data_IF_884611050040
#
_entry.id   IF_884611050040
#
_cell.length_a   1.000
_cell.length_b   1.000
_cell.length_c   1.000
_cell.angle_alpha   90.00
_cell.angle_beta   90.00
_cell.angle_gamma   90.00
#
_symmetry.space_group_name_H-M   'P 1'
#
loop_
_entity.id
_entity.type
_entity.pdbx_description
1 polymer ?
#
# COMPACT_ATOMS: atom_id res chain seq x y z
N UNK A 1 -34.49 44.22 -19.25
CA UNK A 1 -33.85 43.29 -18.13
C UNK A 1 -33.36 42.01 -19.01
N UNK A 2 -31.75 42.22 -18.92
CA UNK A 2 -31.32 40.75 -19.36
C UNK A 2 -30.97 39.86 -18.00
N UNK A 3 -31.32 38.85 -18.41
CA UNK A 3 -31.19 37.25 -17.33
C UNK A 3 -29.73 37.12 -18.15
N UNK A 4 -28.55 37.60 -16.81
CA UNK A 4 -27.53 36.43 -17.01
C UNK A 4 -27.64 34.90 -17.00
N UNK A 5 -28.06 34.41 -17.51
CA UNK A 5 -27.75 32.71 -17.14
C UNK A 5 -26.39 32.16 -17.19
N UNK A 6 -25.60 32.45 -15.71
CA UNK A 6 -24.46 31.62 -15.08
C UNK A 6 -24.20 30.13 -15.54
N UNK A 7 -24.17 30.18 -16.44
CA UNK A 7 -23.73 28.49 -16.64
C UNK A 7 -22.57 28.14 -15.83
N UNK A 8 -23.29 27.66 -14.44
CA UNK A 8 -21.90 26.79 -13.80
C UNK A 8 -21.73 25.50 -14.44
N UNK A 9 -20.41 25.63 -15.03
CA UNK A 9 -19.93 24.73 -15.89
C UNK A 9 -19.26 23.95 -14.75
N UNK A 10 -20.00 22.58 -14.41
CA UNK A 10 -19.38 21.71 -13.52
C UNK A 10 -17.84 21.44 -13.83
N UNK A 11 -16.74 21.77 -13.52
CA UNK A 11 -15.42 21.61 -13.73
C UNK A 11 -15.83 19.80 -13.19
N UNK A 12 -15.39 19.38 -15.03
CA UNK A 12 -15.02 17.44 -14.55
C UNK A 12 -13.88 17.50 -13.92
N UNK A 13 -13.94 17.09 -12.59
CA UNK A 13 -13.08 16.47 -11.74
C UNK A 13 -11.78 15.48 -12.29
N UNK A 14 -11.15 15.59 -12.53
CA UNK A 14 -9.96 14.43 -13.47
C UNK A 14 -10.41 13.38 -12.22
N UNK A 15 -9.86 12.41 -12.87
CA UNK A 15 -10.50 10.81 -12.10
C UNK A 15 -8.96 10.76 -10.49
N UNK A 16 -9.26 10.40 -9.42
CA UNK A 16 -7.96 10.08 -8.73
C UNK A 16 -7.52 8.37 -8.72
N UNK A 17 -6.19 8.23 -8.72
CA UNK A 17 -5.61 7.32 -8.99
C UNK A 17 -5.18 6.74 -7.84
N UNK A 18 -5.66 5.88 -6.84
CA UNK A 18 -5.02 5.23 -6.16
C UNK A 18 -4.54 4.11 -6.00
N UNK A 19 -2.89 3.93 -5.38
CA UNK A 19 -2.52 2.41 -5.86
C UNK A 19 -1.43 2.13 -4.48
N UNK A 20 -1.47 1.30 -4.13
CA UNK A 20 -0.62 0.25 -3.22
C UNK A 20 0.47 -0.79 -3.67
N UNK A 21 1.70 -0.53 -3.47
CA UNK A 21 2.89 -1.78 -3.20
C UNK A 21 3.85 -2.03 -2.00
N UNK A 22 3.92 -3.57 -1.88
CA UNK A 22 5.04 -3.50 -1.40
C UNK A 22 6.65 -3.53 -1.93
N UNK A 23 7.16 -2.99 -1.30
CA UNK A 23 8.63 -2.69 -2.16
C UNK A 23 9.42 -3.59 -2.22
N UNK A 24 9.43 -4.44 -1.10
CA UNK A 24 10.21 -5.73 -0.85
C UNK A 24 11.53 -4.98 -0.65
N UNK A 25 11.37 -4.54 0.94
CA UNK A 25 13.21 -3.92 1.62
C UNK A 25 13.90 -2.95 1.47
N UNK A 26 12.80 -2.13 1.34
CA UNK A 26 14.20 -0.61 0.17
C UNK A 26 14.70 0.33 1.62
N UNK A 27 15.74 -0.28 1.71
CA UNK A 27 16.70 0.43 2.81
C UNK A 27 18.40 0.80 2.20
N UNK A 28 18.45 1.76 3.13
CA UNK A 28 19.50 2.55 2.71
C UNK A 28 21.06 2.21 2.88
N UNK A 29 22.26 2.22 2.39
CA UNK A 29 23.71 1.50 3.13
C UNK A 29 23.79 1.61 4.23
N UNK A 30 23.73 2.73 5.12
CA UNK A 30 23.60 2.72 6.66
C UNK A 30 22.63 1.39 7.39
N UNK A 31 23.82 1.27 8.49
CA UNK A 31 23.55 0.39 9.54
C UNK A 31 22.51 1.63 11.07
N UNK A 32 21.61 1.32 11.04
CA UNK A 32 20.73 1.42 12.02
C UNK A 32 21.39 0.70 13.14
N UNK A 33 21.96 1.40 14.38
CA UNK A 33 22.22 0.30 15.39
C UNK A 33 21.16 0.03 16.39
N UNK A 34 20.18 0.79 16.10
CA UNK A 34 18.64 0.50 17.23
C UNK A 34 18.02 -0.18 16.21
N UNK A 35 18.01 -0.69 15.50
CA UNK A 35 17.80 -1.96 14.30
C UNK A 35 17.97 -2.49 13.94
N UNK A 36 17.52 -4.01 13.59
CA UNK A 36 18.00 -4.93 12.77
C UNK A 36 17.96 -4.93 10.86
N UNK A 37 18.29 -4.22 10.80
CA UNK A 37 18.56 -3.91 9.02
C UNK A 37 20.56 -3.81 8.74
N UNK A 38 20.92 -4.54 9.71
CA UNK A 38 22.84 -4.75 9.50
C UNK A 38 22.86 -5.50 7.69
N UNK A 39 21.63 -6.49 7.84
CA UNK A 39 22.01 -7.31 6.12
C UNK A 39 22.06 -6.66 5.51
N UNK A 40 21.19 -5.30 5.11
CA UNK A 40 21.07 -4.28 3.89
C UNK A 40 22.13 -3.34 3.46
N UNK A 41 22.68 -3.08 5.21
CA UNK A 41 23.84 -2.13 5.35
C UNK A 41 25.16 -2.39 4.53
N UNK A 42 25.85 -1.54 3.71
CA UNK A 42 27.49 -1.44 3.57
C UNK A 42 28.09 -2.63 3.91
N UNK A 43 28.42 -4.03 3.19
CA UNK A 43 29.18 -4.87 4.20
C UNK A 43 28.31 -5.36 4.79
N UNK A 44 27.21 -5.50 5.14
CA UNK A 44 26.33 -6.48 5.77
C UNK A 44 26.33 -7.91 4.76
N UNK A 45 24.96 -8.58 5.74
CA UNK A 45 25.43 -9.84 5.11
C UNK A 45 25.13 -10.32 3.62
N UNK A 46 23.84 -9.16 3.33
CA UNK A 46 23.81 -9.21 1.73
C UNK A 46 24.46 -8.47 0.61
N UNK A 47 25.79 -7.57 0.99
CA UNK A 47 26.96 -7.33 0.49
C UNK A 47 26.57 -5.70 -0.41
N UNK A 48 25.02 -5.56 -0.18
CA UNK A 48 24.66 -4.22 -0.67
C UNK A 48 25.55 -3.43 -1.13
N UNK A 49 26.23 -2.90 -2.49
CA UNK A 49 27.20 -2.10 -3.24
C UNK A 49 26.55 -0.33 -3.41
N UNK A 50 26.47 0.58 -3.51
CA UNK A 50 26.14 1.30 -4.10
C UNK A 50 25.22 0.91 -5.65
N UNK A 51 25.87 0.09 -6.12
CA UNK A 51 25.08 -0.11 -7.86
C UNK A 51 23.70 -1.03 -7.21
N UNK A 52 23.86 -1.85 -6.42
CA UNK A 52 22.88 -2.48 -6.23
C UNK A 52 21.64 -1.40 -5.80
N UNK A 53 21.90 -0.30 -4.64
CA UNK A 53 21.10 0.30 -3.91
C UNK A 53 20.39 1.14 -5.16
N UNK A 54 21.45 1.80 -5.91
CA UNK A 54 20.69 2.50 -7.19
C UNK A 54 19.49 1.33 -7.93
N UNK A 55 20.47 0.50 -8.59
CA UNK A 55 19.38 -0.63 -9.09
C UNK A 55 17.90 -0.68 -8.49
N UNK A 56 17.75 -1.21 -6.81
CA UNK A 56 16.62 -0.94 -6.34
C UNK A 56 15.99 0.39 -6.42
N UNK A 57 16.77 1.65 -6.20
CA UNK A 57 15.94 2.77 -6.17
C UNK A 57 15.42 2.74 -7.39
N UNK A 58 15.89 3.29 -9.12
CA UNK A 58 15.26 2.78 -10.40
C UNK A 58 14.53 1.42 -10.51
N UNK A 59 14.08 0.88 -9.83
CA UNK A 59 13.01 -0.31 -10.27
C UNK A 59 12.06 0.31 -9.38
N UNK A 60 12.15 0.53 -8.18
CA UNK A 60 11.29 0.86 -7.49
C UNK A 60 10.30 2.21 -8.24
N UNK A 61 11.19 2.99 -8.70
CA UNK A 61 10.87 4.14 -9.57
C UNK A 61 10.29 3.99 -10.97
N UNK A 62 10.69 3.24 -11.60
CA UNK A 62 10.23 2.63 -12.85
C UNK A 62 8.77 1.69 -12.25
N UNK A 63 8.91 0.86 -11.60
CA UNK A 63 7.05 0.52 -10.91
C UNK A 63 6.03 1.94 -10.76
N UNK A 64 7.05 2.74 -10.01
CA UNK A 64 5.75 3.58 -9.42
C UNK A 64 5.26 4.51 -11.10
N UNK A 65 6.48 4.62 -12.27
CA UNK A 65 5.89 4.95 -13.47
C UNK A 65 4.70 4.29 -14.00
N UNK A 66 4.59 2.36 -14.14
CA UNK A 66 3.87 1.90 -14.50
C UNK A 66 2.91 1.87 -13.70
N UNK A 67 2.65 1.99 -12.34
CA UNK A 67 1.96 2.25 -11.57
C UNK A 67 1.16 3.28 -11.78
N UNK A 68 1.77 4.39 -12.42
CA UNK A 68 0.83 5.61 -12.71
C UNK A 68 0.03 6.27 -11.94
N UNK A 69 0.00 6.26 -10.65
CA UNK A 69 -1.34 6.71 -9.32
C UNK A 69 -0.92 7.80 -9.11
N UNK A 70 -1.88 8.84 -8.60
CA UNK A 70 -2.06 10.19 -8.09
C UNK A 70 -1.57 9.98 -6.44
N UNK A 71 -1.77 8.82 -5.85
CA UNK A 71 -2.05 8.41 -4.26
C UNK A 71 -0.89 7.10 -4.55
N UNK A 72 0.13 6.97 -3.92
CA UNK A 72 0.54 5.33 -3.43
C UNK A 72 1.08 5.35 -2.42
N UNK A 73 -0.19 4.10 -1.43
CA UNK A 73 0.75 3.54 -0.10
C UNK A 73 2.07 2.79 -0.64
N UNK A 74 2.65 2.68 0.39
CA UNK A 74 3.86 2.02 0.14
C UNK A 74 4.43 1.24 1.34
N UNK A 75 4.64 -0.29 1.34
CA UNK A 75 5.21 -0.67 2.98
C UNK A 75 6.78 -1.08 2.89
N UNK A 76 7.45 -1.74 3.80
CA UNK A 76 8.49 -2.18 4.01
C UNK A 76 9.67 -1.15 3.22
N UNK A 77 9.83 0.16 3.47
CA UNK A 77 10.50 1.03 3.43
C UNK A 77 11.05 1.51 4.56
N UNK A 78 12.12 1.61 4.91
CA UNK A 78 13.15 1.96 6.04
C UNK A 78 12.91 3.12 6.51
N UNK A 79 12.88 4.16 5.60
CA UNK A 79 13.04 6.01 6.16
C UNK A 79 12.31 6.57 5.22
N UNK A 80 12.39 8.46 5.48
CA UNK A 80 12.27 9.20 4.43
C UNK A 80 13.62 8.93 3.40
N UNK A 81 14.89 9.09 3.69
CA UNK A 81 15.87 9.29 2.93
C UNK A 81 15.67 8.59 1.53
N UNK A 82 15.07 7.31 1.57
CA UNK A 82 14.87 6.23 0.45
C UNK A 82 13.49 6.62 -0.18
N UNK A 83 12.90 7.36 0.21
CA UNK A 83 11.57 7.71 0.00
C UNK A 83 12.17 9.21 -1.09
N UNK A 84 12.67 10.17 -0.58
CA UNK A 84 13.30 11.30 -1.54
C UNK A 84 13.98 10.66 -2.65
N UNK A 85 14.94 9.54 -2.40
CA UNK A 85 15.83 9.66 -3.56
C UNK A 85 15.08 8.56 -4.80
N UNK A 86 13.85 7.68 -4.32
CA UNK A 86 12.89 7.20 -5.41
C UNK A 86 12.31 8.43 -6.05
N UNK A 87 11.72 9.15 -4.79
CA UNK A 87 10.69 9.99 -5.67
C UNK A 87 11.92 11.56 -6.41
N UNK A 88 13.25 11.70 -6.16
CA UNK A 88 14.47 11.96 -7.21
C UNK A 88 14.39 11.35 -8.38
N UNK A 89 14.63 9.69 -8.36
CA UNK A 89 14.54 9.15 -9.90
C UNK A 89 13.05 8.83 -10.55
N UNK A 90 12.64 9.14 -9.93
CA UNK A 90 10.83 9.72 -10.19
C UNK A 90 10.48 10.44 -11.04
N UNK A 91 10.40 10.97 -12.74
CA UNK A 91 10.21 12.04 -13.40
C UNK A 91 8.64 12.37 -13.58
N UNK A 92 7.93 11.09 -13.17
CA UNK A 92 6.31 11.41 -13.48
C UNK A 92 5.99 12.31 -12.94
N UNK A 93 6.41 12.06 -11.47
CA UNK A 93 5.14 13.85 -10.63
C UNK A 93 6.57 13.87 -9.51
N UNK A 94 5.90 15.23 -9.21
CA UNK A 94 6.84 15.59 -8.06
C UNK A 94 5.83 15.35 -6.43
N UNK A 95 5.93 13.76 -6.03
CA UNK A 95 5.07 13.26 -4.97
C UNK A 95 5.74 14.49 -4.12
N UNK A 96 4.72 14.38 -3.05
CA UNK A 96 4.77 14.88 -1.19
C UNK A 96 5.30 13.25 -0.72
N UNK A 97 5.53 12.98 0.29
CA UNK A 97 5.73 12.13 1.17
C UNK A 97 5.04 12.74 2.41
N UNK A 98 4.26 11.14 2.61
CA UNK A 98 3.81 10.97 4.48
C UNK A 98 4.72 9.70 4.54
N UNK A 99 5.39 10.18 6.06
CA UNK A 99 6.23 8.59 6.28
C UNK A 99 6.26 9.25 8.22
N UNK A 100 6.12 8.24 8.73
CA UNK A 100 6.15 8.38 10.00
C UNK A 100 7.26 6.75 10.65
N UNK A 101 8.29 6.53 11.22
CA UNK A 101 9.14 5.67 11.91
C UNK A 101 8.15 5.16 13.03
N UNK A 102 8.36 3.97 12.68
CA UNK A 102 7.38 2.85 13.61
C UNK A 102 8.38 1.91 14.57
N UNK A 103 7.97 1.68 15.47
CA UNK A 103 8.92 0.56 16.17
C UNK A 103 9.13 -0.37 15.81
N UNK A 104 9.13 -1.20 14.44
CA UNK A 104 9.49 -2.25 13.65
C UNK A 104 10.61 -2.53 13.98
N UNK A 105 11.05 -3.87 14.77
CA UNK A 105 12.51 -4.07 14.85
C UNK A 105 13.27 -4.00 13.80
N UNK A 106 13.02 -4.28 12.56
CA UNK A 106 13.49 -4.07 11.45
C UNK A 106 13.99 -2.89 10.59
N UNK A 107 12.86 -2.05 11.10
CA UNK A 107 13.23 -0.57 11.00
C UNK A 107 12.37 -0.30 9.57
N UNK A 108 11.72 -0.87 9.15
CA UNK A 108 10.66 -0.70 8.21
C UNK A 108 9.50 -0.51 8.62
N UNK A 109 8.61 0.58 7.60
CA UNK A 109 7.68 1.37 7.63
C UNK A 109 6.44 1.49 6.84
N UNK A 110 5.47 2.24 6.88
CA UNK A 110 4.38 2.70 5.71
C UNK A 110 4.70 3.68 5.40
N UNK A 111 4.75 4.37 4.53
CA UNK A 111 4.47 5.64 3.62
C UNK A 111 3.47 6.02 2.28
N UNK A 112 3.08 7.08 2.46
CA UNK A 112 2.52 7.57 1.43
C UNK A 112 3.15 8.31 0.25
N UNK A 113 3.14 8.44 -0.98
CA UNK A 113 3.17 9.05 -1.76
C UNK A 113 1.73 9.98 -2.21
N UNK A 114 1.68 10.90 -2.42
CA UNK A 114 0.81 12.09 -3.30
C UNK A 114 1.22 13.32 -3.99
N UNK A 115 0.36 13.20 -5.13
CA UNK A 115 0.74 14.17 -6.03
C UNK A 115 -0.62 15.50 -5.57
N UNK A 116 0.00 16.97 -4.93
CA UNK A 116 -0.40 17.74 -4.66
C UNK A 116 -0.95 18.56 -5.44
N UNK A 117 -0.83 18.26 -6.66
CA UNK A 117 -1.97 19.11 -7.87
C UNK A 117 -3.14 18.49 -7.57
N UNK A 118 -3.59 17.09 -7.45
CA UNK A 118 -4.52 16.44 -7.27
C UNK A 118 -5.32 16.17 -6.18
N UNK A 119 -4.34 15.62 -5.22
CA UNK A 119 -4.81 15.10 -3.72
C UNK A 119 -4.02 16.34 -2.71
N UNK A 120 -5.04 16.85 -2.05
CA UNK A 120 -4.51 17.86 -0.73
C UNK A 120 -5.09 17.23 0.90
N UNK A 121 -3.67 16.39 1.04
CA UNK A 121 -3.62 16.36 2.50
C UNK A 121 -4.20 17.24 3.48
N UNK A 122 -4.94 16.95 4.74
CA UNK A 122 -5.49 17.69 5.52
C UNK A 122 -5.26 17.54 6.88
N UNK A 123 -4.85 16.30 7.44
CA UNK A 123 -4.06 15.51 8.62
C UNK A 123 -3.12 14.29 8.10
N UNK A 124 -2.67 13.95 8.99
CA UNK A 124 -2.10 12.30 8.83
C UNK A 124 -1.01 12.48 10.22
N UNK A 125 -1.08 11.06 10.70
CA UNK A 125 -1.13 10.51 12.06
C UNK A 125 -0.59 9.00 11.95
N UNK A 126 0.43 8.69 12.36
CA UNK A 126 1.11 6.93 12.71
C UNK A 126 0.51 6.79 13.70
N UNK A 127 -0.59 5.61 13.25
CA UNK A 127 -1.28 4.89 14.68
C UNK A 127 -0.60 3.78 15.31
N UNK A 128 -0.64 3.89 16.36
CA UNK A 128 0.11 2.60 17.51
C UNK A 128 -0.45 1.50 17.17
N UNK A 129 0.30 0.40 16.68
CA UNK A 129 -0.29 -1.05 16.59
C UNK A 129 0.21 -2.03 17.61
N UNK A 130 -0.97 -1.55 18.72
CA UNK A 130 -0.24 -2.74 19.65
C UNK A 130 -0.56 -4.67 19.44
N UNK A 131 0.39 -4.77 19.30
CA UNK A 131 0.51 -6.59 19.50
C UNK A 131 0.37 -7.16 20.72
N UNK A 132 -0.29 -8.30 20.67
CA UNK A 132 -0.31 -9.01 22.05
C UNK A 132 1.44 -9.76 22.57
N UNK A 133 1.78 -9.57 23.68
CA UNK A 133 3.09 -9.86 23.94
C UNK A 133 3.96 -8.59 24.26
N UNK A 134 3.26 -7.61 23.88
CA UNK A 134 4.13 -6.08 23.35
C UNK A 134 4.93 -6.40 22.58
N UNK A 135 4.81 -7.46 21.34
CA UNK A 135 5.70 -7.87 19.77
C UNK A 135 5.13 -6.16 18.88
N UNK A 136 6.53 -5.63 18.92
CA UNK A 136 6.83 -4.26 18.09
C UNK A 136 6.54 -4.69 16.86
N UNK A 137 6.03 -4.13 15.87
CA UNK A 137 5.52 -3.93 14.51
C UNK A 137 5.42 -2.56 13.93
N UNK A 138 4.68 -2.51 13.03
CA UNK A 138 4.57 -1.14 12.16
C UNK A 138 3.55 -0.62 12.28
N UNK A 139 3.50 1.00 12.63
CA UNK A 139 2.27 1.74 12.65
C UNK A 139 1.56 1.50 11.17
N UNK A 140 0.10 1.99 12.16
CA UNK A 140 -0.97 1.98 10.67
C UNK A 140 -0.67 3.13 10.28
N UNK A 141 -0.42 3.96 8.97
CA UNK A 141 -0.37 5.53 8.49
C UNK A 141 -1.31 5.28 8.23
N UNK A 142 -2.33 6.48 8.81
CA UNK A 142 -3.68 7.39 8.73
C UNK A 142 -3.31 8.54 8.06
N UNK A 143 -4.06 8.96 7.11
CA UNK A 143 -4.16 10.19 6.36
C UNK A 143 -5.37 10.45 5.99
N UNK A 144 -5.93 11.94 6.39
CA UNK A 144 -7.17 12.73 5.90
C UNK A 144 -6.69 13.70 4.97
N UNK A 145 -7.42 13.13 3.84
CA UNK A 145 -7.12 14.05 2.61
C UNK A 145 -8.20 14.59 2.24
N UNK A 146 -8.58 15.58 1.04
CA UNK A 146 -9.32 16.13 -0.24
C UNK A 146 -9.31 16.06 -1.41
N UNK A 147 -10.43 15.60 -2.16
CA UNK A 147 -10.39 15.18 -3.90
C UNK A 147 -11.49 15.82 -4.02
N UNK A 148 -12.13 16.68 -5.24
CA UNK A 148 -12.84 17.20 -5.94
C UNK A 148 -14.42 17.56 -4.55
N UNK A 149 -13.43 18.37 -3.89
CA UNK A 149 -13.93 19.09 -2.47
C UNK A 149 -15.07 17.95 -1.52
N UNK A 150 -14.64 16.61 -1.56
CA UNK A 150 -14.98 15.67 -0.60
C UNK A 150 -13.71 15.03 0.68
N UNK A 151 -14.27 14.56 1.48
CA UNK A 151 -13.17 14.14 2.71
C UNK A 151 -12.79 12.53 2.28
N UNK A 152 -11.63 11.95 1.99
CA UNK A 152 -11.20 10.67 2.03
C UNK A 152 -10.56 10.46 3.43
N UNK A 153 -10.35 9.41 4.04
CA UNK A 153 -9.83 8.67 4.91
C UNK A 153 -8.91 7.55 4.37
N UNK A 154 -7.28 7.91 3.98
CA UNK A 154 -6.68 6.66 3.54
C UNK A 154 -5.94 6.31 5.20
N UNK A 155 -5.73 5.08 4.41
CA UNK A 155 -4.91 3.93 5.68
C UNK A 155 -4.17 3.01 5.01
N UNK A 156 -2.56 3.32 5.18
CA UNK A 156 -1.22 2.46 5.05
C UNK A 156 -1.29 1.64 5.80
N UNK A 157 -1.61 0.25 6.02
CA UNK A 157 -1.57 -0.95 6.37
C UNK A 157 -0.40 -2.14 5.79
N UNK A 158 0.60 -2.68 6.91
CA UNK A 158 1.39 -3.90 6.96
C UNK A 158 1.27 -4.69 8.24
N UNK A 159 0.15 -6.02 7.98
CA UNK A 159 -0.10 -6.75 8.80
C UNK A 159 0.42 -7.41 9.25
N UNK A 160 0.94 -8.56 10.39
CA UNK A 160 1.98 -9.21 10.62
C UNK A 160 2.01 -10.39 9.98
N UNK A 161 3.43 -10.61 9.52
CA UNK A 161 3.75 -11.54 8.23
C UNK A 161 3.35 -13.42 8.66
N UNK A 162 3.71 -13.90 7.95
CA UNK A 162 3.76 -15.71 8.15
C UNK A 162 4.83 -16.08 9.00
N UNK A 163 5.58 -15.06 8.27
CA UNK A 163 7.18 -15.56 9.49
C UNK A 163 6.97 -16.36 10.45
N UNK A 164 7.83 -17.26 11.15
CA UNK A 164 7.48 -17.67 12.37
C UNK A 164 6.30 -18.64 12.25
N UNK A 165 5.47 -18.62 11.04
CA UNK A 165 4.57 -19.35 11.04
C UNK A 165 2.83 -19.06 11.31
N UNK A 166 2.13 -19.27 10.57
CA UNK A 166 1.13 -18.85 10.19
C UNK A 166 -0.16 -18.59 11.40
N UNK A 167 -0.19 -19.73 12.02
CA UNK A 167 -0.73 -19.91 13.85
C UNK A 167 -0.48 -18.72 14.40
N UNK A 168 0.69 -18.51 14.65
CA UNK A 168 1.11 -17.69 15.55
C UNK A 168 1.05 -15.89 14.95
N UNK A 169 1.05 -15.76 13.73
CA UNK A 169 0.49 -14.68 12.89
C UNK A 169 -0.80 -14.25 13.03
N UNK A 170 -1.99 -15.46 13.45
CA UNK A 170 -3.03 -15.15 12.55
C UNK A 170 -3.90 -13.94 14.04
N UNK A 171 -3.12 -14.42 15.29
CA UNK A 171 -3.99 -13.72 16.84
C UNK A 171 -3.12 -12.34 16.51
N UNK A 172 -2.08 -12.07 15.85
CA UNK A 172 -1.48 -10.53 15.72
C UNK A 172 -1.91 -9.94 14.48
N UNK A 173 -2.73 -10.71 13.92
CA UNK A 173 -3.50 -9.97 12.70
C UNK A 173 -5.37 -9.38 13.14
N UNK A 174 -4.98 -10.52 14.28
CA UNK A 174 -6.54 -10.14 14.63
C UNK A 174 -6.61 -8.94 15.62
N UNK A 175 -5.72 -8.74 16.07
CA UNK A 175 -5.53 -7.96 17.21
C UNK A 175 -5.13 -6.71 16.39
N UNK A 176 -4.80 -6.35 14.69
CA UNK A 176 -4.47 -5.22 14.20
C UNK A 176 -6.11 -4.89 13.35
N UNK A 177 -6.46 -5.90 12.93
CA UNK A 177 -8.00 -5.74 12.47
C UNK A 177 -9.40 -4.97 13.51
N UNK A 178 -9.03 -5.75 14.72
CA UNK A 178 -9.80 -4.85 16.04
C UNK A 178 -9.76 -3.35 15.74
N UNK A 179 -8.44 -3.14 16.17
CA UNK A 179 -7.68 -1.80 16.64
C UNK A 179 -8.26 -0.68 15.11
N UNK A 180 -7.69 -1.26 13.70
CA UNK A 180 -8.69 -0.89 12.50
C UNK A 180 -10.19 -0.42 12.60
N UNK A 181 -11.23 -1.80 13.06
CA UNK A 181 -12.36 -1.83 12.95
C UNK A 181 -12.62 -0.75 14.04
N UNK A 182 -12.16 -0.78 15.54
CA UNK A 182 -12.47 0.36 16.46
C UNK A 182 -12.06 2.08 16.07
N UNK A 183 -11.06 2.11 15.35
CA UNK A 183 -11.02 3.36 14.28
C UNK A 183 -11.88 4.08 13.35
N UNK A 184 -11.98 2.78 12.58
CA UNK A 184 -13.50 3.20 11.34
C UNK A 184 -14.67 3.63 12.43
N UNK A 185 -15.13 2.93 13.45
CA UNK A 185 -16.27 2.98 14.07
C UNK A 185 -16.22 4.47 14.50
N UNK A 186 -15.09 4.76 14.63
CA UNK A 186 -15.06 6.22 15.07
C UNK A 186 -15.44 7.38 14.41
N UNK A 187 -14.53 7.06 12.84
CA UNK A 187 -14.84 7.71 12.32
C UNK A 187 -16.24 7.81 11.56
N UNK A 188 -17.19 6.61 11.35
CA UNK A 188 -18.57 6.50 10.89
C UNK A 188 -19.54 6.92 11.85
N UNK A 189 -18.77 6.90 13.77
CA UNK A 189 -19.92 7.67 14.22
C UNK A 189 -19.87 9.82 14.10
N UNK A 190 -19.08 9.58 12.98
CA UNK A 190 -18.81 11.37 12.55
C UNK A 190 -19.61 11.34 11.62
N UNK A 191 -19.64 10.93 10.60
CA UNK A 191 -19.93 10.43 8.90
C UNK A 191 -20.39 9.01 8.65
N UNK A 192 -21.23 8.62 8.80
CA UNK A 192 -22.13 7.18 8.46
C UNK A 192 -21.70 7.03 7.09
N UNK A 193 -21.71 8.06 6.19
CA UNK A 193 -21.17 7.92 4.71
C UNK A 193 -19.50 8.06 4.58
N UNK A 194 -18.67 8.33 5.81
CA UNK A 194 -17.60 8.59 5.28
C UNK A 194 -16.69 7.43 3.81
N UNK A 195 -16.04 8.44 3.31
CA UNK A 195 -15.60 7.77 2.04
C UNK A 195 -13.89 7.28 2.52
N UNK A 196 -13.65 6.14 3.33
CA UNK A 196 -12.50 4.88 3.41
C UNK A 196 -12.20 4.32 2.46
N UNK A 197 -11.25 4.02 2.43
CA UNK A 197 -9.71 3.44 2.14
C UNK A 197 -8.97 2.79 2.83
N UNK A 198 -8.96 1.32 2.85
CA UNK A 198 -7.81 0.92 3.09
C UNK A 198 -6.89 0.41 2.04
N UNK A 199 -5.31 0.85 2.08
CA UNK A 199 -4.41 0.28 1.38
C UNK A 199 -3.39 -0.89 2.12
N UNK A 200 -3.28 -1.96 1.75
CA UNK A 200 -1.57 -2.64 2.44
C UNK A 200 -1.66 -4.02 2.20
N UNK A 201 -0.79 -4.84 2.31
CA UNK A 201 -0.25 -5.89 2.58
C UNK A 201 -0.86 -6.55 3.79
N UNK A 202 -2.25 -7.14 3.68
CA UNK A 202 -2.80 -7.71 4.86
C UNK A 202 -2.31 -9.23 5.59
N UNK A 203 -1.34 -9.58 4.17
CA UNK A 203 -0.61 -10.88 4.90
C UNK A 203 -1.93 -12.19 5.15
N UNK A 204 -3.46 -11.44 4.64
CA UNK A 204 -4.17 -12.47 4.08
C UNK A 204 -5.15 -12.52 3.30
N UNK A 205 -5.63 -13.28 2.75
CA UNK A 205 -6.32 -12.95 1.08
C UNK A 205 -7.48 -12.49 1.54
N UNK A 206 -8.56 -11.96 0.64
CA UNK A 206 -9.74 -11.50 1.10
C UNK A 206 -10.81 -12.14 1.95
N UNK A 207 -11.01 -13.26 1.80
CA UNK A 207 -11.57 -14.67 2.09
C UNK A 207 -11.67 -15.05 3.66
N UNK A 208 -10.04 -14.83 3.67
CA UNK A 208 -9.64 -14.70 5.72
C UNK A 208 -10.45 -13.98 6.55
N UNK A 209 -10.47 -14.66 7.75
CA UNK A 209 -11.35 -14.25 8.98
C UNK A 209 -10.89 -12.32 9.18
N UNK A 210 -9.69 -12.42 9.20
CA UNK A 210 -9.54 -11.42 9.74
C UNK A 210 -9.58 -10.06 8.72
N UNK A 211 -9.40 -10.14 7.75
CA UNK A 211 -9.80 -9.41 6.64
C UNK A 211 -11.57 -9.28 6.92
N UNK A 212 -11.79 -10.73 6.48
CA UNK A 212 -13.34 -10.83 6.48
C UNK A 212 -14.22 -10.10 7.63
N UNK A 213 -13.89 -10.19 8.82
CA UNK A 213 -14.13 -9.32 10.11
C UNK A 213 -14.13 -7.66 9.63
N UNK A 214 -13.44 -7.40 8.75
CA UNK A 214 -13.40 -5.35 8.80
C UNK A 214 -15.28 -5.63 8.12
N UNK A 215 -15.68 -6.59 7.25
CA UNK A 215 -17.61 -5.91 7.31
C UNK A 215 -18.39 -6.14 7.71
N UNK A 216 -17.85 -6.25 9.08
CA UNK A 216 -18.54 -6.01 10.23
C UNK A 216 -18.64 -4.07 10.47
N UNK A 217 -17.78 -3.87 9.87
CA UNK A 217 -18.04 -1.91 10.03
C UNK A 217 -17.99 -1.42 8.41
N UNK A 218 -18.79 -2.46 7.24
CA UNK A 218 -19.02 -1.97 6.35
C UNK A 218 -17.57 -2.27 5.15
N UNK A 219 -16.68 -2.18 5.46
CA UNK A 219 -15.64 -2.70 4.44
C UNK A 219 -15.55 -3.76 3.23
N UNK A 220 -15.41 -3.90 2.30
CA UNK A 220 -14.90 -4.58 1.42
C UNK A 220 -13.83 -4.72 0.45
N UNK A 221 -12.94 -5.82 0.32
CA UNK A 221 -11.89 -5.75 -0.31
C UNK A 221 -12.13 -5.64 -1.87
N UNK A 222 -11.62 -4.71 -2.91
CA UNK A 222 -12.17 -4.88 -4.38
C UNK A 222 -11.35 -5.80 -4.63
N UNK A 223 -10.68 -6.29 -3.95
CA UNK A 223 -9.85 -7.81 -4.80
C UNK A 223 -10.34 -9.13 -4.48
N UNK A 224 -11.85 -9.00 -3.82
CA UNK A 224 -12.43 -10.24 -3.29
C UNK A 224 -12.99 -10.91 -4.50
N UNK A 225 -13.43 -10.08 -6.18
CA UNK A 225 -13.79 -10.53 -6.53
C UNK A 225 -13.08 -11.26 -7.73
N UNK A 226 -11.51 -11.32 -7.03
CA UNK A 226 -10.93 -12.12 -8.16
C UNK A 226 -10.17 -13.37 -7.94
N UNK A 227 -10.70 -13.58 -6.58
CA UNK A 227 -10.21 -14.92 -5.79
C UNK A 227 -10.25 -16.30 -6.53
N UNK A 228 -9.35 -17.22 -6.94
CA UNK A 228 -9.89 -18.66 -7.71
C UNK A 228 -9.88 -18.24 -8.88
N UNK A 229 -9.35 -16.68 -9.95
CA UNK A 229 -8.88 -16.51 -11.08
C UNK A 229 -7.55 -17.31 -10.85
N UNK A 230 -7.38 -18.18 -11.86
CA UNK A 230 -6.12 -18.96 -12.21
C UNK A 230 -4.79 -17.85 -12.73
N UNK A 231 -3.74 -17.85 -12.04
CA UNK A 231 -2.74 -17.27 -12.31
C UNK A 231 -2.92 -15.35 -11.52
N UNK A 232 -3.66 -15.22 -11.55
CA UNK A 232 -4.01 -14.18 -10.76
C UNK A 232 -3.70 -13.97 -9.17
N UNK A 233 -2.94 -13.38 -8.61
CA UNK A 233 -2.85 -12.83 -7.53
C UNK A 233 -1.64 -11.77 -7.61
N UNK A 234 -1.11 -11.24 -6.30
CA UNK A 234 -0.39 -9.85 -5.67
C UNK A 234 1.10 -10.48 -5.27
N UNK A 235 0.86 -11.91 -4.99
CA UNK A 235 1.77 -12.69 -4.12
C UNK A 235 1.95 -14.02 -4.77
N UNK A 236 2.61 -14.86 -4.88
CA UNK A 236 2.76 -16.17 -5.08
C UNK A 236 3.47 -17.09 -3.84
N UNK A 237 3.19 -18.20 -3.19
CA UNK A 237 3.94 -18.97 -2.42
C UNK A 237 3.36 -20.34 -2.33
N UNK A 238 4.81 -21.17 -2.59
CA UNK A 238 4.32 -22.26 -2.80
C UNK A 238 3.43 -22.93 -3.94
N UNK A 239 3.86 -22.13 -4.99
CA UNK A 239 2.92 -22.42 -5.86
C UNK A 239 1.54 -21.58 -5.89
N UNK A 240 1.10 -21.00 -4.80
CA UNK A 240 -0.34 -20.29 -5.06
C UNK A 240 -0.25 -19.23 -4.69
N UNK A 241 -1.21 -18.68 -5.64
CA UNK A 241 -1.36 -17.29 -6.10
C UNK A 241 -2.40 -16.82 -4.34
N UNK A 242 -2.25 -15.45 -4.29
CA UNK A 242 -2.05 -15.35 -3.04
C UNK A 242 -2.44 -13.34 -2.93
N UNK A 243 -3.80 -12.57 -2.70
CA UNK A 243 -4.19 -11.33 -2.51
C UNK A 243 -4.08 -10.82 -1.64
N UNK A 244 -2.43 -10.58 -0.55
CA UNK A 244 -2.13 -10.08 0.69
C UNK A 244 -2.10 -8.51 0.20
N UNK A 245 -2.03 -7.95 -1.05
CA UNK A 245 -2.09 -6.48 -1.15
C UNK A 245 -3.52 -6.32 -1.77
N UNK A 246 -4.09 -5.67 -1.12
CA UNK A 246 -5.44 -4.88 -1.09
C UNK A 246 -5.58 -3.83 -1.21
N UNK A 247 -6.78 -3.11 -1.68
CA UNK A 247 -7.63 -1.95 -1.38
C UNK A 247 -8.69 -2.62 -1.21
N UNK A 248 -9.35 -2.18 0.23
CA UNK A 248 -10.39 -2.36 1.12
C UNK A 248 -11.63 -0.78 0.84
N UNK A 249 -12.71 -0.76 0.63
CA UNK A 249 -13.02 0.27 0.49
C UNK A 249 -14.45 0.03 1.39
N UNK A 250 -15.27 1.67 1.98
CA UNK A 250 -16.05 1.54 3.00
C UNK A 250 -17.50 1.79 1.72
N UNK A 251 -18.79 1.53 2.53
CA UNK A 251 -20.15 1.57 1.61
C UNK A 251 -19.94 2.80 1.98
N UNK A 252 -19.55 4.29 1.95
CA UNK A 252 -19.77 5.51 1.43
C UNK A 252 -19.25 5.64 0.06
N UNK A 253 -17.93 4.62 -0.44
CA UNK A 253 -17.21 4.46 -1.93
C UNK A 253 -18.62 3.74 -3.06
N UNK A 254 -19.58 3.19 -2.55
CA UNK A 254 -20.59 2.12 -2.83
C UNK A 254 -21.90 3.07 -2.62
N UNK A 255 -22.02 4.14 -1.97
CA UNK A 255 -23.63 4.86 -1.96
C UNK A 255 -24.18 5.16 -3.52
N UNK A 256 -23.14 5.71 -4.17
CA UNK A 256 -23.40 6.86 -5.50
C UNK A 256 -23.70 7.89 -5.28
N UNK A 257 -22.74 8.65 -3.93
CA UNK A 257 -22.65 9.91 -4.44
C UNK A 257 -21.65 10.27 -3.37
N UNK A 258 -20.99 11.77 -3.62
CA UNK A 258 -19.73 12.40 -3.06
C UNK A 258 -19.19 11.77 -4.08
N UNK A 259 -18.13 10.57 -3.80
CA UNK A 259 -17.36 9.69 -3.95
C UNK A 259 -17.48 8.08 -4.75
N UNK A 260 -16.94 7.74 -5.80
CA UNK A 260 -17.25 6.08 -5.65
C UNK A 260 -15.93 5.80 -6.42
N UNK A 261 -15.71 4.75 -6.90
CA UNK A 261 -14.54 4.00 -7.75
C UNK A 261 -15.35 3.37 -9.24
N UNK A 262 -14.17 3.17 -9.77
CA UNK A 262 -14.50 2.48 -10.96
C UNK A 262 -14.01 1.40 -11.11
N UNK A 263 -15.44 0.09 -10.98
CA UNK A 263 -14.80 -1.01 -10.67
C UNK A 263 -14.31 -1.82 -11.65
N UNK A 264 -14.09 -1.24 -12.86
CA UNK A 264 -13.25 -1.86 -14.36
C UNK A 264 -11.72 -0.98 -13.93
N UNK A 265 -11.63 -0.06 -13.47
CA UNK A 265 -10.17 0.18 -12.82
C UNK A 265 -9.66 -0.39 -11.53
N UNK A 266 -10.38 -1.49 -11.13
CA UNK A 266 -9.64 -2.66 -10.51
C UNK A 266 -8.51 -3.42 -10.78
N UNK A 267 -7.22 -3.04 -11.07
CA UNK A 267 -6.22 -3.71 -11.35
C UNK A 267 -5.03 -4.33 -10.11
N UNK A 268 -4.44 -5.48 -10.82
CA UNK A 268 -3.35 -5.65 -10.22
C UNK A 268 -1.80 -5.39 -11.02
N UNK A 269 -1.24 -4.57 -10.88
CA UNK A 269 -0.25 -4.55 -12.47
C UNK A 269 0.82 -5.49 -12.14
N UNK A 270 -0.03 -6.65 -13.68
CA UNK A 270 1.19 -7.45 -13.77
C UNK A 270 1.53 -7.50 -15.22
N UNK A 271 2.55 -6.79 -15.34
CA UNK A 271 3.19 -6.89 -16.65
C UNK A 271 4.43 -8.14 -16.64
N UNK A 272 4.75 -8.79 -17.65
CA UNK A 272 5.87 -9.66 -18.15
C UNK A 272 7.09 -9.24 -17.06
N UNK A 273 7.90 -8.11 -17.18
CA UNK A 273 9.11 -7.58 -16.21
C UNK A 273 8.33 -7.86 -15.13
N UNK A 274 7.25 -7.67 -14.36
CA UNK A 274 7.16 -8.02 -12.98
C UNK A 274 7.46 -9.35 -12.49
N UNK A 275 7.23 -10.36 -13.43
CA UNK A 275 7.43 -11.77 -13.31
C UNK A 275 8.85 -12.72 -13.94
N UNK A 276 8.79 -13.38 -13.05
CA UNK A 276 10.31 -14.14 -12.78
C UNK A 276 9.90 -14.81 -14.50
N UNK A 277 10.99 -14.70 -15.37
CA UNK A 277 10.52 -15.16 -16.90
C UNK A 277 10.62 -17.04 -16.81
N UNK A 278 12.24 -17.64 -16.09
CA UNK A 278 12.15 -18.49 -16.76
C UNK A 278 12.63 -19.50 -15.08
N UNK A 279 13.16 -21.20 -15.10
CA UNK A 279 13.20 -21.46 -14.12
C UNK A 279 11.94 -22.13 -13.48
N UNK A 280 12.40 -22.64 -11.86
CA UNK A 280 10.64 -23.28 -11.65
C UNK A 280 10.29 -22.17 -10.65
N UNK A 281 10.62 -20.89 -10.95
CA UNK A 281 10.02 -19.91 -10.08
C UNK A 281 9.38 -18.74 -11.14
N UNK A 282 9.10 -19.83 -12.56
CA UNK A 282 8.57 -18.70 -13.96
C UNK A 282 7.25 -17.95 -13.21
N UNK A 283 6.54 -17.17 -13.95
CA UNK A 283 5.47 -16.78 -12.83
C UNK A 283 5.29 -16.10 -11.48
N UNK A 284 6.11 -16.72 -11.09
CA UNK A 284 6.33 -15.37 -9.51
C UNK A 284 6.83 -14.37 -9.69
N UNK A 285 6.26 -13.22 -9.01
CA UNK A 285 6.54 -12.04 -9.08
C UNK A 285 7.98 -11.88 -9.16
N UNK A 286 8.91 -10.93 -10.16
CA UNK A 286 10.17 -10.59 -9.89
C UNK A 286 10.80 -10.06 -8.85
N UNK A 287 11.02 -10.45 -7.52
CA UNK A 287 11.46 -10.50 -6.57
C UNK A 287 13.15 -9.68 -6.35
N UNK A 288 13.09 -8.79 -5.84
CA UNK A 288 14.76 -8.63 -5.12
C UNK A 288 15.66 -9.36 -5.42
N UNK A 289 15.16 -9.77 -3.94
CA UNK A 289 16.19 -11.07 -3.15
C UNK A 289 15.27 -12.29 -3.15
N UNK A 290 16.32 -13.05 -3.23
CA UNK A 290 16.34 -14.96 -3.08
C UNK A 290 16.69 -14.62 -2.13
N UNK A 291 16.58 -14.86 -0.27
CA UNK A 291 17.07 -14.95 0.82
C UNK A 291 18.46 -13.55 0.89
N UNK A 292 19.63 -14.62 0.56
CA UNK A 292 21.14 -13.48 0.60
C UNK A 292 21.63 -12.97 -1.10
N UNK A 293 20.81 -14.08 -1.98
CA UNK A 293 21.07 -13.52 -3.64
C UNK A 293 20.80 -12.50 -4.26
N UNK A 294 21.37 -11.77 -4.67
CA UNK A 294 20.44 -10.76 -5.65
C UNK A 294 19.86 -11.44 -7.09
N UNK A 295 18.67 -11.30 -7.35
CA UNK A 295 17.98 -11.68 -8.63
C UNK A 295 17.89 -10.32 -9.33
N UNK A 296 17.64 -9.19 -8.86
CA UNK A 296 17.80 -7.62 -9.59
C UNK A 296 16.43 -7.50 -10.02
N UNK A 297 15.58 -7.96 -9.40
CA UNK A 297 13.88 -7.62 -9.77
C UNK A 297 13.44 -6.39 -9.07
N UNK A 298 12.15 -6.67 -8.82
CA UNK A 298 11.46 -5.15 -8.36
C UNK A 298 10.96 -5.67 -6.77
N UNK A 299 10.11 -6.81 -6.77
CA UNK A 299 9.77 -7.13 -5.18
C UNK A 299 8.99 -8.60 -5.79
N UNK A 300 8.81 -9.00 -4.54
CA UNK A 300 7.82 -10.21 -4.32
C UNK A 300 6.30 -10.25 -4.28
N UNK A 301 5.94 -8.90 -4.63
CA UNK A 301 4.38 -8.46 -4.61
C UNK A 301 4.58 -7.62 -5.83
N UNK A 302 3.15 -7.67 -6.16
CA UNK A 302 2.81 -6.84 -7.78
C UNK A 302 2.13 -5.75 -6.99
N UNK A 303 2.14 -4.39 -7.56
CA UNK A 303 1.15 -3.59 -7.24
C UNK A 303 -0.47 -3.44 -7.68
N UNK A 304 -1.46 -3.05 -6.82
CA UNK A 304 -2.51 -2.94 -6.90
C UNK A 304 -3.15 -1.03 -7.21
N UNK A 305 -4.29 -1.23 -8.65
CA UNK A 305 -4.88 -0.10 -8.26
C UNK A 305 -6.07 0.28 -8.55
N UNK A 306 -6.52 1.35 -8.23
CA UNK A 306 -8.19 1.57 -8.41
C UNK A 306 -8.66 3.56 -8.86
N UNK A 307 -9.22 3.60 -9.57
CA UNK A 307 -9.57 4.62 -9.85
C UNK A 307 -11.09 5.41 -9.27
N UNK A 308 -10.78 6.10 -8.25
CA UNK A 308 -11.68 7.07 -7.31
C UNK A 308 -12.00 8.36 -8.72
N UNK A 309 -13.99 8.30 -8.28
CA UNK A 309 -14.66 9.76 -9.33
C UNK A 309 -15.65 9.70 -8.51
N UNK A 310 -15.53 11.04 -9.35
CA UNK A 310 -16.58 11.94 -8.48
C UNK A 310 -17.89 11.96 -9.04
N UNK A 311 -18.79 11.46 -8.51
CA UNK A 311 -20.46 11.15 -8.36
C UNK A 311 -21.19 12.21 -9.12
#
# INVERSE_FOLDING_TARGET
>A
TLWLMLSCCKQDTAPLTIGFWNVENLFDLADDPEKNDEEFSTGGRKNVTQEIYDLKINNTAEMLADLNADVVGLCEVENRFVLEEVNQAYTGRDYKIIHYESPDSRGIDNALLYDPSVFKVVDSQAIDNPLPNNVKTRDILYVKGEYGGEIIHLFVNHWPSNYGGRKKAIPKRAATAQLIVKVILTILSQDASAEIILLGDFNEDPDEMNVQSLKTVGLTSLMEPMLGTPNVGTNVYRGEDLFYDQIIVSEGLKDKKGLGFDSESVMILDLPKYRQQEGDYAHYPFRFWAGNSLLGGYSDHLAVRVTIIKI
#
